data_IF_778100703519
#
_entry.id   IF_778100703519
#
_cell.length_a   1.000
_cell.length_b   1.000
_cell.length_c   1.000
_cell.angle_alpha   90.00
_cell.angle_beta   90.00
_cell.angle_gamma   90.00
#
_symmetry.space_group_name_H-M   'P 1'
#
loop_
_entity.id
_entity.type
_entity.pdbx_description
1 polymer ?
#
# COMPACT_ATOMS: atom_id res chain seq x y z
N UNK A 1 11.73 -2.83 1.94
CA UNK A 1 11.46 -4.50 2.43
C UNK A 1 9.87 -4.38 1.38
N UNK A 2 9.35 -5.78 0.99
CA UNK A 2 8.37 -5.86 -0.52
C UNK A 2 7.84 -7.05 0.20
N UNK A 3 5.99 -6.88 -0.53
CA UNK A 3 5.37 -8.22 -0.72
C UNK A 3 5.16 -8.71 -2.02
N UNK A 4 5.69 -7.92 -3.28
CA UNK A 4 5.06 -8.33 -4.72
C UNK A 4 6.66 -8.95 -5.48
N UNK A 5 7.46 -9.90 -5.14
CA UNK A 5 8.49 -10.24 -5.57
C UNK A 5 8.75 -10.29 -7.26
N UNK A 6 7.63 -10.14 -8.02
CA UNK A 6 7.89 -10.04 -9.49
C UNK A 6 7.69 -8.62 -9.76
N UNK A 7 7.02 -7.55 -9.20
CA UNK A 7 6.99 -6.48 -9.34
C UNK A 7 8.29 -5.77 -9.11
N UNK A 8 9.04 -6.31 -8.01
CA UNK A 8 9.81 -5.53 -7.02
C UNK A 8 11.32 -5.74 -7.84
N UNK A 9 11.25 -6.93 -8.62
CA UNK A 9 12.42 -7.92 -9.85
C UNK A 9 12.04 -6.78 -11.33
N UNK A 10 11.14 -6.41 -11.48
CA UNK A 10 10.88 -5.54 -12.39
C UNK A 10 11.44 -4.28 -12.58
N UNK A 11 11.32 -3.58 -11.42
CA UNK A 11 12.03 -2.07 -10.72
C UNK A 11 13.22 -2.13 -10.59
N UNK A 12 13.56 -3.37 -10.45
CA UNK A 12 15.31 -3.46 -10.02
C UNK A 12 15.78 -2.50 -9.57
N UNK A 13 15.31 -2.46 -7.80
CA UNK A 13 15.89 -1.46 -6.94
C UNK A 13 17.45 -2.01 -6.39
N UNK A 14 18.46 -1.16 -5.76
CA UNK A 14 20.15 -1.46 -5.58
C UNK A 14 19.87 -2.40 -4.63
N UNK A 15 18.65 -2.49 -3.77
CA UNK A 15 18.56 -3.95 -2.77
C UNK A 15 17.21 -3.34 -2.06
N UNK A 16 16.43 -4.78 -2.30
CA UNK A 16 15.45 -5.21 -1.54
C UNK A 16 15.29 -6.58 -0.49
N UNK A 17 14.61 -6.49 0.41
CA UNK A 17 14.09 -7.40 1.39
C UNK A 17 12.80 -8.20 0.72
N UNK A 18 12.09 -9.02 0.44
CA UNK A 18 11.10 -9.89 0.31
C UNK A 18 9.85 -10.61 1.38
N UNK A 19 9.55 -10.15 1.65
CA UNK A 19 8.19 -11.19 2.67
C UNK A 19 7.07 -11.69 1.84
N UNK A 20 6.68 -12.62 1.70
CA UNK A 20 5.39 -13.12 0.90
C UNK A 20 4.20 -13.24 1.90
N UNK A 21 3.98 -12.23 2.65
CA UNK A 21 3.07 -11.16 3.12
C UNK A 21 2.24 -10.70 2.83
N UNK A 22 0.47 -10.34 3.09
CA UNK A 22 -0.41 -9.87 2.36
C UNK A 22 0.58 -8.04 2.18
N UNK A 23 -0.05 -7.58 1.36
CA UNK A 23 0.24 -6.43 1.20
C UNK A 23 0.17 -5.37 2.63
N UNK A 24 0.71 -4.36 2.47
CA UNK A 24 0.53 -3.48 3.82
C UNK A 24 1.42 -4.08 5.51
N UNK A 25 1.36 -5.34 5.22
CA UNK A 25 2.08 -6.19 6.44
C UNK A 25 3.57 -6.95 5.96
N UNK A 26 4.65 -6.09 5.58
CA UNK A 26 5.69 -6.50 5.07
C UNK A 26 6.95 -6.27 6.67
N UNK A 27 6.10 -6.08 7.38
CA UNK A 27 6.91 -5.89 9.36
C UNK A 27 6.32 -7.36 10.04
N UNK A 28 5.48 -7.95 9.74
CA UNK A 28 4.30 -9.05 10.35
C UNK A 28 3.32 -9.01 11.03
N UNK A 29 3.07 -9.76 11.48
CA UNK A 29 1.51 -9.48 11.96
C UNK A 29 1.44 -8.60 13.09
N UNK A 30 0.14 -7.74 13.32
CA UNK A 30 0.03 -6.90 14.23
C UNK A 30 0.31 -7.44 15.96
N UNK A 31 0.78 -6.75 16.81
CA UNK A 31 1.22 -7.34 17.94
C UNK A 31 2.17 -8.31 17.88
N UNK A 32 2.40 -8.97 17.41
CA UNK A 32 4.30 -9.65 17.34
C UNK A 32 5.08 -9.15 17.08
N UNK A 33 5.67 -8.39 18.36
CA UNK A 33 6.57 -7.61 18.58
C UNK A 33 8.38 -8.26 17.97
N UNK A 34 7.95 -9.29 18.40
CA UNK A 34 9.53 -10.46 18.74
C UNK A 34 9.52 -10.47 17.49
N UNK A 35 8.82 -10.95 16.57
CA UNK A 35 9.06 -11.61 15.23
C UNK A 35 9.15 -10.70 14.22
N UNK A 36 8.24 -9.00 14.35
CA UNK A 36 8.74 -8.30 13.79
C UNK A 36 10.13 -7.20 13.99
N UNK A 37 10.24 -7.41 14.92
CA UNK A 37 12.04 -7.16 15.47
C UNK A 37 12.91 -8.02 14.41
N UNK A 38 12.57 -9.32 14.69
CA UNK A 38 13.62 -10.39 13.93
C UNK A 38 13.05 -10.35 12.55
N UNK A 39 12.16 -9.58 11.49
CA UNK A 39 12.13 -9.50 10.15
C UNK A 39 12.98 -8.60 10.17
N UNK A 40 13.15 -7.54 10.46
CA UNK A 40 13.33 -6.13 10.48
C UNK A 40 15.42 -6.17 10.35
N UNK A 41 15.62 -7.23 11.66
CA UNK A 41 17.58 -7.18 11.61
C UNK A 41 17.46 -8.25 10.60
N UNK A 42 16.79 -9.16 9.97
CA UNK A 42 17.37 -9.96 8.65
C UNK A 42 17.17 -9.37 7.54
N UNK A 43 16.39 -8.66 7.51
CA UNK A 43 16.24 -7.29 6.11
C UNK A 43 17.64 -6.47 6.30
N UNK A 44 17.57 -5.77 7.63
CA UNK A 44 18.89 -5.08 7.62
C UNK A 44 20.27 -5.71 7.36
N UNK A 45 20.34 -7.29 7.43
CA UNK A 45 21.88 -7.42 7.22
C UNK A 45 21.53 -7.80 5.40
N UNK A 46 20.37 -7.43 4.86
CA UNK A 46 20.66 -7.42 3.44
C UNK A 46 21.79 -5.91 3.18
N UNK A 47 21.98 -5.16 3.63
CA UNK A 47 22.50 -4.09 3.43
C UNK A 47 24.30 -4.51 3.56
N UNK A 48 24.58 -5.74 4.15
CA UNK A 48 25.84 -6.34 4.54
C UNK A 48 26.14 -7.57 3.49
N UNK A 49 25.02 -7.91 2.96
CA UNK A 49 24.93 -9.63 1.97
C UNK A 49 24.83 -9.16 0.89
N UNK A 50 24.27 -8.30 0.73
CA UNK A 50 23.87 -7.66 -1.16
C UNK A 50 25.12 -6.79 -1.60
N UNK A 51 25.80 -7.97 -2.36
CA UNK A 51 26.58 -7.29 -3.48
C UNK A 51 26.26 -6.87 -4.42
N UNK A 52 25.58 -7.04 -5.11
CA UNK A 52 25.35 -6.69 -6.72
C UNK A 52 23.68 -5.61 -6.92
N UNK A 53 23.99 -4.86 -7.44
CA UNK A 53 22.59 -3.89 -7.47
C UNK A 53 21.42 -5.17 -8.04
N UNK A 54 20.32 -4.32 -7.82
CA UNK A 54 19.30 -5.93 -7.88
C UNK A 54 19.04 -7.14 -7.25
N UNK A 55 19.73 -7.27 -6.12
CA UNK A 55 20.05 -8.13 -5.22
C UNK A 55 18.38 -7.87 -4.93
N UNK A 56 17.66 -9.12 -4.08
CA UNK A 56 16.62 -9.17 -3.32
C UNK A 56 16.69 -10.47 -2.53
N UNK A 57 16.74 -10.16 -1.15
CA UNK A 57 16.59 -11.17 -0.15
C UNK A 57 14.96 -12.03 -0.10
N UNK A 58 14.48 -12.71 -0.06
CA UNK A 58 13.57 -14.04 0.10
C UNK A 58 13.50 -14.35 1.65
N UNK A 59 13.21 -13.28 2.81
CA UNK A 59 12.98 -13.69 4.19
C UNK A 59 12.29 -15.10 3.93
N UNK A 60 12.52 -16.21 4.83
CA UNK A 60 12.01 -17.41 4.89
C UNK A 60 10.60 -17.50 6.61
N UNK A 61 9.80 -16.22 6.39
CA UNK A 61 9.01 -16.73 7.79
C UNK A 61 7.48 -16.59 6.46
N UNK A 62 6.57 -17.20 7.33
CA UNK A 62 5.44 -17.52 7.06
C UNK A 62 4.21 -16.66 7.62
N UNK A 63 3.12 -16.53 7.16
CA UNK A 63 2.55 -15.25 7.33
C UNK A 63 1.33 -16.25 8.73
N UNK A 64 1.21 -17.11 7.49
CA UNK A 64 0.00 -18.47 8.59
C UNK A 64 0.78 -20.04 7.78
N UNK A 65 0.19 -20.55 9.09
CA UNK A 65 0.62 -22.24 8.74
C UNK A 65 0.04 -22.66 7.19
N UNK A 66 -1.13 -22.35 6.50
CA UNK A 66 -1.13 -22.17 4.77
C UNK A 66 -1.01 -21.14 4.06
N UNK A 67 -1.21 -21.28 2.87
CA UNK A 67 -1.60 -19.75 2.00
C UNK A 67 -2.81 -19.58 1.25
N UNK A 68 -3.81 -20.43 2.30
CA UNK A 68 -5.71 -19.98 2.27
C UNK A 68 -5.80 -18.49 2.25
N UNK A 69 -4.72 -17.45 2.85
CA UNK A 69 -5.34 -16.36 3.04
C UNK A 69 -5.06 -15.24 1.57
N UNK A 70 -4.42 -15.87 0.62
CA UNK A 70 -3.89 -15.49 -0.79
C UNK A 70 -5.41 -15.33 -1.68
N UNK A 71 -6.51 -16.33 -1.49
CA UNK A 71 -7.57 -16.57 -1.82
C UNK A 71 -8.37 -15.45 -1.72
N UNK A 72 -8.20 -14.42 -0.63
CA UNK A 72 -8.64 -13.79 -0.44
C UNK A 72 -8.37 -11.98 -0.01
N UNK A 73 -7.36 -11.81 -0.13
CA UNK A 73 -6.18 -10.91 0.28
C UNK A 73 -6.55 -9.89 -0.96
N UNK A 74 -6.86 -10.40 -1.86
CA UNK A 74 -7.42 -9.49 -3.50
C UNK A 74 -8.47 -9.40 -3.73
N UNK A 75 -9.19 -9.88 -3.28
CA UNK A 75 -10.80 -9.81 -3.75
C UNK A 75 -10.66 -8.82 -3.59
N UNK A 76 -11.84 -7.89 -3.92
CA UNK A 76 -12.82 -7.11 -3.91
C UNK A 76 -14.19 -7.37 -2.47
N UNK A 77 -14.26 -6.45 -1.53
CA UNK A 77 -15.95 -7.13 -1.16
C UNK A 77 -16.82 -7.48 -1.76
N UNK A 78 -17.30 -8.67 -1.45
CA UNK A 78 -18.56 -8.90 -2.00
C UNK A 78 -19.92 -8.39 -1.68
N UNK A 79 -20.49 -7.47 -2.69
CA UNK A 79 -21.74 -6.82 -2.24
C UNK A 79 -22.41 -7.84 -1.61
N UNK A 80 -23.44 -7.31 -0.85
CA UNK A 80 -24.28 -7.79 0.67
C UNK A 80 -25.58 -8.31 -0.09
N UNK A 81 -25.43 -8.77 -1.82
CA UNK A 81 -26.77 -8.79 -2.24
C UNK A 81 -26.85 -10.49 -2.23
N UNK A 82 -27.97 -10.82 -2.17
CA UNK A 82 -28.60 -12.28 -2.04
C UNK A 82 -27.67 -12.94 -2.68
N UNK A 83 -26.99 -14.17 -2.69
CA UNK A 83 -26.63 -15.31 -2.69
C UNK A 83 -26.78 -16.27 -4.61
N UNK A 84 -27.68 -15.16 -5.10
CA UNK A 84 -28.36 -15.91 -6.52
C UNK A 84 -28.27 -15.32 -8.06
N UNK A 85 -27.43 -14.26 -7.52
CA UNK A 85 -27.05 -13.07 -8.54
C UNK A 85 -25.10 -13.49 -9.09
N UNK A 86 -24.93 -13.30 -10.06
CA UNK A 86 -23.33 -12.88 -10.35
C UNK A 86 -22.92 -11.79 -9.91
N UNK A 87 -21.80 -12.61 -8.98
CA UNK A 87 -20.72 -11.47 -8.04
C UNK A 87 -20.77 -10.17 -8.40
N UNK A 88 -21.63 -9.23 -8.20
CA UNK A 88 -21.26 -7.88 -8.33
C UNK A 88 -20.36 -7.86 -7.04
N UNK A 89 -19.05 -7.11 -7.40
CA UNK A 89 -18.43 -6.23 -6.68
C UNK A 89 -18.22 -4.92 -6.19
N UNK A 90 -18.40 -4.47 -4.63
CA UNK A 90 -18.57 -3.36 -4.45
C UNK A 90 -16.95 -2.31 -4.61
N UNK A 91 -17.60 -1.00 -5.28
CA UNK A 91 -16.24 -0.32 -5.48
C UNK A 91 -15.85 0.32 -3.85
N UNK A 92 -15.19 -0.01 -3.29
CA UNK A 92 -14.75 0.35 -1.84
C UNK A 92 -14.06 1.77 -1.87
N UNK A 93 -13.87 2.40 -3.06
CA UNK A 93 -13.03 3.73 -2.91
C UNK A 93 -14.42 5.10 -3.06
N UNK A 94 -13.82 5.42 -2.25
CA UNK A 94 -14.52 6.74 -2.28
C UNK A 94 -15.17 7.61 -3.34
N UNK A 95 -16.41 7.79 -3.28
CA UNK A 95 -16.92 8.66 -5.01
C UNK A 95 -15.90 10.06 -5.16
N UNK A 96 -15.40 9.92 -6.29
CA UNK A 96 -14.93 11.31 -6.79
C UNK A 96 -16.06 12.17 -6.90
N UNK A 97 -15.83 13.37 -5.91
CA UNK A 97 -16.57 14.06 -5.94
C UNK A 97 -16.02 15.40 -7.13
N UNK A 98 -16.89 16.25 -7.56
CA UNK A 98 -16.35 17.39 -8.29
C UNK A 98 -16.17 18.46 -7.24
N UNK A 99 -16.14 18.72 -6.11
CA UNK A 99 -16.42 19.56 -4.74
C UNK A 99 -14.97 18.97 -4.53
N UNK A 100 -14.29 20.41 -4.12
CA UNK A 100 -12.82 20.44 -3.12
C UNK A 100 -13.19 19.92 -2.58
N UNK A 101 -11.91 18.77 -1.87
CA UNK A 101 -12.35 18.11 -0.64
C UNK A 101 -10.99 18.70 0.52
N UNK A 102 -11.47 19.30 1.69
CA UNK A 102 -10.12 19.87 2.49
C UNK A 102 -10.12 18.88 3.68
N UNK A 103 -8.45 19.24 4.43
CA UNK A 103 -8.45 18.36 5.55
C UNK A 103 -9.42 19.33 6.52
N UNK A 104 -9.40 20.13 6.73
CA UNK A 104 -9.86 21.29 7.69
C UNK A 104 -10.93 21.88 7.24
N UNK A 105 -11.70 22.80 8.19
CA UNK A 105 -12.44 23.65 7.54
C UNK A 105 -11.67 25.13 7.48
N UNK A 106 -10.29 25.27 8.23
CA UNK A 106 -9.66 25.83 7.98
C UNK A 106 -8.65 26.34 7.11
N UNK A 107 -8.03 25.07 6.79
CA UNK A 107 -8.18 25.16 5.11
C UNK A 107 -8.83 25.01 4.19
N UNK A 108 -10.24 25.24 4.13
CA UNK A 108 -11.40 25.25 3.22
C UNK A 108 -11.19 26.99 3.37
N UNK A 109 -11.63 27.66 4.42
CA UNK A 109 -11.57 29.09 4.53
C UNK A 109 -9.94 29.77 3.81
N UNK A 110 -8.96 29.29 3.73
CA UNK A 110 -7.69 29.93 3.58
C UNK A 110 -7.78 29.65 1.86
N UNK A 111 -8.31 28.67 1.56
CA UNK A 111 -8.39 28.18 0.03
C UNK A 111 -9.10 29.04 -0.79
N UNK A 112 -10.56 29.27 0.00
CA UNK A 112 -11.40 30.13 -0.84
C UNK A 112 -11.31 31.76 -0.40
N UNK A 113 -10.74 32.06 0.41
CA UNK A 113 -10.27 33.23 1.10
C UNK A 113 -8.78 34.04 -0.26
N UNK A 114 -7.81 32.47 -0.38
CA UNK A 114 -6.65 32.70 -1.66
C UNK A 114 -7.44 32.67 -3.27
N UNK A 115 -8.39 31.88 -3.15
CA UNK A 115 -9.20 32.29 -4.64
C UNK A 115 -9.80 33.40 -4.87
N UNK A 116 -10.13 33.93 -3.61
CA UNK A 116 -11.01 35.46 -4.10
C UNK A 116 -10.02 36.41 -4.05
N UNK A 117 -8.64 36.08 -3.81
CA UNK A 117 -7.38 36.98 -4.23
C UNK A 117 -6.39 36.81 -5.48
N UNK A 118 -7.26 36.49 -6.46
CA UNK A 118 -6.28 35.55 -7.38
C UNK A 118 -6.10 34.86 -7.76
N UNK A 119 -6.32 33.54 -6.73
CA UNK A 119 -5.74 32.76 -6.47
C UNK A 119 -4.47 32.16 -6.40
N UNK A 120 -3.93 30.57 -6.53
CA UNK A 120 -2.94 30.57 -6.86
C UNK A 120 -2.19 30.73 -8.18
N UNK A 121 -0.76 32.19 -8.05
CA UNK A 121 -0.02 32.54 -8.79
C UNK A 121 0.47 31.54 -9.88
N UNK A 122 0.68 30.35 -9.54
CA UNK A 122 1.45 29.34 -10.00
C UNK A 122 0.69 28.08 -10.46
N UNK A 123 -0.74 28.23 -10.03
CA UNK A 123 -1.62 26.89 -10.36
C UNK A 123 -2.15 27.09 -12.28
N UNK A 124 -1.84 26.06 -13.07
CA UNK A 124 -2.50 26.32 -14.18
C UNK A 124 -3.51 24.97 -14.00
N UNK A 125 -4.69 25.83 -14.32
CA UNK A 125 -5.95 25.05 -14.46
C UNK A 125 -6.02 25.24 -15.97
N UNK A 126 -6.27 23.49 -15.96
CA UNK A 126 -6.43 23.59 -17.96
C UNK A 126 -8.14 23.54 -18.06
N UNK A 127 -8.40 24.63 -19.45
CA UNK A 127 -9.88 24.51 -19.37
C UNK A 127 -10.91 23.11 -19.67
#
# INVERSE_FOLDING_TARGET
>A
MTSALSITRSVNPPRAAFLDYPLGHTAGPAFDRALQRQILLDALAGFETIRAPGGVIELGYAWSQDDAWKDSVMRPRASSGKADQQETFEDDRTPRLNAPQYQTEEDQRLAEAALARDGCPTCIFLD
#
